data_IF_403163507276
#
_entry.id   IF_403163507276
#
_cell.length_a   1.000
_cell.length_b   1.000
_cell.length_c   1.000
_cell.angle_alpha   90.00
_cell.angle_beta   90.00
_cell.angle_gamma   90.00
#
_symmetry.space_group_name_H-M   'P 1'
#
loop_
_entity.id
_entity.type
_entity.pdbx_description
1 polymer ?
#
# COMPACT_ATOMS: atom_id res chain seq x y z
N UNK A 1 -15.78 14.20 2.69
CA UNK A 1 -16.19 12.87 2.09
C UNK A 1 -14.78 12.01 3.15
N UNK A 2 -14.88 10.95 3.01
CA UNK A 2 -13.73 10.20 4.09
C UNK A 2 -13.01 9.40 2.47
N UNK A 3 -11.40 9.44 2.89
CA UNK A 3 -10.48 8.57 1.22
C UNK A 3 -11.30 7.28 1.68
N UNK A 4 -11.50 6.70 2.37
CA UNK A 4 -12.77 5.20 2.05
C UNK A 4 -13.60 5.44 1.11
N UNK A 5 -14.86 6.48 1.55
CA UNK A 5 -15.80 6.50 0.62
C UNK A 5 -15.03 6.50 -0.66
N UNK A 6 -14.15 7.57 -1.22
CA UNK A 6 -13.33 8.32 -1.97
C UNK A 6 -12.91 6.45 -2.83
N UNK A 7 -12.00 6.00 -2.16
CA UNK A 7 -11.74 4.74 -2.64
C UNK A 7 -12.95 3.61 -3.11
N UNK A 8 -13.66 3.60 -1.98
CA UNK A 8 -14.75 2.78 -2.67
C UNK A 8 -15.93 3.31 -3.95
N UNK A 9 -16.06 4.18 -3.33
CA UNK A 9 -16.64 4.97 -4.55
C UNK A 9 -16.14 4.99 -6.13
N UNK A 10 -14.27 4.53 -5.86
CA UNK A 10 -13.47 4.75 -7.44
C UNK A 10 -13.79 3.35 -7.26
N UNK A 11 -13.66 2.46 -6.81
CA UNK A 11 -13.62 1.25 -6.94
C UNK A 11 -14.70 0.04 -6.84
N UNK A 12 -16.27 1.13 -6.54
CA UNK A 12 -17.29 0.50 -6.91
C UNK A 12 -17.69 -0.77 -6.09
N UNK A 13 -17.50 -0.36 -4.72
CA UNK A 13 -17.87 -1.25 -3.32
C UNK A 13 -18.64 -0.27 -3.12
N UNK A 14 -20.30 -0.63 -2.52
CA UNK A 14 -21.19 -0.40 -2.07
C UNK A 14 -21.08 0.84 -0.99
N UNK A 15 -20.90 2.41 -1.60
CA UNK A 15 -21.37 3.33 -0.50
C UNK A 15 -21.11 4.58 -1.46
N UNK A 16 -22.88 5.18 -1.19
CA UNK A 16 -23.19 5.96 -2.17
C UNK A 16 -21.98 7.61 -2.17
N UNK A 17 -22.16 7.79 -2.80
CA UNK A 17 -21.57 8.97 -4.03
C UNK A 17 -19.96 8.74 -4.10
N UNK A 18 -20.49 9.32 -5.69
CA UNK A 18 -19.76 9.56 -6.66
C UNK A 18 -17.94 10.51 -6.49
N UNK A 19 -16.76 9.40 -6.20
CA UNK A 19 -15.97 10.36 -7.23
C UNK A 19 -15.15 8.85 -7.53
N UNK A 20 -16.02 9.04 -8.93
CA UNK A 20 -15.61 8.00 -10.21
C UNK A 20 -14.60 8.74 -10.54
N UNK A 21 -13.68 8.36 -10.95
CA UNK A 21 -12.65 9.30 -11.97
C UNK A 21 -10.75 9.57 -11.24
N UNK A 22 -9.97 8.91 -10.24
CA UNK A 22 -9.30 9.09 -10.05
C UNK A 22 -8.26 8.14 -9.47
N UNK A 23 -8.66 7.21 -9.47
CA UNK A 23 -7.79 5.77 -9.53
C UNK A 23 -8.30 4.75 -10.25
N UNK A 24 -7.54 4.58 -11.47
CA UNK A 24 -7.79 4.10 -11.98
C UNK A 24 -8.50 2.73 -12.29
N UNK A 25 -9.14 2.08 -13.18
CA UNK A 25 -9.64 0.91 -13.02
C UNK A 25 -8.70 0.21 -12.85
N UNK A 26 -8.58 -1.12 -11.82
CA UNK A 26 -7.30 -1.92 -11.39
C UNK A 26 -7.37 -2.49 -12.89
N UNK A 27 -5.83 -2.89 -13.38
CA UNK A 27 -5.20 -3.33 -14.54
C UNK A 27 -6.30 -4.40 -14.28
N UNK A 28 -7.06 -4.81 -15.57
CA UNK A 28 -8.04 -5.70 -16.01
C UNK A 28 -6.98 -6.82 -16.64
N UNK A 29 -6.32 -7.71 -16.12
CA UNK A 29 -5.13 -8.32 -16.87
C UNK A 29 -5.26 -9.38 -15.51
N UNK A 30 -5.72 -10.82 -16.04
CA UNK A 30 -5.18 -12.00 -15.50
C UNK A 30 -3.46 -11.95 -15.44
N UNK A 31 -3.41 -11.18 -14.79
CA UNK A 31 -1.64 -11.40 -14.33
C UNK A 31 -1.41 -11.96 -13.48
N UNK A 32 -0.48 -13.03 -13.78
CA UNK A 32 -0.01 -14.27 -12.94
C UNK A 32 0.21 -13.82 -11.91
N UNK A 33 -0.20 -13.81 -10.29
CA UNK A 33 0.69 -13.44 -9.33
C UNK A 33 2.34 -13.92 -9.57
N UNK A 34 3.39 -13.10 -9.15
CA UNK A 34 4.49 -13.07 -9.32
C UNK A 34 5.08 -12.74 -7.99
N UNK A 35 5.14 -13.48 -7.00
CA UNK A 35 5.70 -12.56 -5.49
C UNK A 35 6.87 -12.26 -5.61
N UNK A 36 7.53 -11.73 -4.99
CA UNK A 36 8.83 -11.82 -4.74
C UNK A 36 9.56 -13.15 -4.59
N UNK A 37 10.64 -13.54 -5.09
CA UNK A 37 11.41 -14.85 -4.40
C UNK A 37 11.59 -14.86 -2.35
N UNK A 38 11.66 -15.94 -2.11
CA UNK A 38 12.00 -16.08 -0.73
C UNK A 38 13.21 -15.28 -0.02
N UNK A 39 14.17 -15.33 -0.32
CA UNK A 39 15.85 -13.97 -0.45
C UNK A 39 15.29 -12.52 -0.34
N UNK A 40 14.61 -12.60 -1.14
CA UNK A 40 14.22 -10.94 -1.73
C UNK A 40 13.18 -10.59 -0.22
N UNK A 41 12.12 -11.17 -0.69
CA UNK A 41 10.96 -10.82 0.68
C UNK A 41 11.14 -10.83 2.25
N UNK A 42 12.46 -12.01 2.40
CA UNK A 42 12.89 -12.07 3.44
C UNK A 42 13.70 -10.46 3.90
N UNK A 43 14.69 -10.24 2.81
CA UNK A 43 15.83 -9.51 2.81
C UNK A 43 15.04 -7.77 2.96
N UNK A 44 13.56 -7.94 2.73
CA UNK A 44 12.91 -6.58 2.14
C UNK A 44 12.08 -6.68 4.38
N UNK A 45 11.46 -7.44 4.58
CA UNK A 45 10.82 -7.22 5.91
C UNK A 45 11.81 -7.31 6.67
N UNK A 46 13.18 -8.22 6.92
CA UNK A 46 14.32 -8.00 7.57
C UNK A 46 14.87 -6.70 8.08
N UNK A 47 14.94 -5.65 6.68
CA UNK A 47 15.16 -4.54 6.14
C UNK A 47 14.50 -3.65 6.99
N UNK A 48 13.05 -3.49 6.75
CA UNK A 48 12.29 -2.78 7.72
C UNK A 48 12.11 -3.10 8.96
N UNK A 49 12.10 -4.53 9.52
CA UNK A 49 12.09 -4.36 11.23
C UNK A 49 13.83 -3.98 11.40
N UNK A 50 14.89 -4.31 10.88
CA UNK A 50 16.32 -3.58 11.04
C UNK A 50 16.00 -1.89 11.43
N UNK A 51 15.34 -1.29 9.99
CA UNK A 51 15.24 0.31 9.78
C UNK A 51 14.46 0.67 10.92
N UNK A 52 13.23 -0.12 11.39
CA UNK A 52 12.57 0.39 12.53
C UNK A 52 12.99 0.69 13.38
N UNK A 53 13.77 -0.78 13.88
CA UNK A 53 14.22 -1.27 15.41
C UNK A 53 15.50 0.47 15.64
N UNK A 54 16.27 0.89 14.58
CA UNK A 54 17.41 1.33 14.72
C UNK A 54 16.99 2.80 14.78
N UNK A 55 15.61 3.14 14.39
CA UNK A 55 15.14 4.48 14.00
C UNK A 55 14.44 4.94 15.04
N UNK A 56 13.78 4.02 16.02
CA UNK A 56 12.89 4.27 17.38
C UNK A 56 13.14 4.80 18.34
N UNK A 57 14.39 4.79 18.92
CA UNK A 57 14.92 5.22 20.05
C UNK A 57 15.62 6.83 19.95
N UNK A 58 15.50 7.16 18.54
CA UNK A 58 15.54 8.72 18.34
C UNK A 58 14.49 8.94 17.27
N UNK A 59 13.30 8.69 17.08
CA UNK A 59 12.23 9.32 16.94
C UNK A 59 11.96 10.34 17.30
N UNK A 60 11.47 11.56 16.59
CA UNK A 60 10.88 12.90 16.69
C UNK A 60 11.93 13.63 17.01
N UNK A 61 13.19 13.03 16.86
CA UNK A 61 14.76 13.84 17.81
C UNK A 61 15.00 14.67 16.11
N UNK A 62 15.59 16.26 16.04
CA UNK A 62 16.68 16.75 15.20
C UNK A 62 17.70 16.38 14.79
N UNK A 63 17.85 16.17 13.54
CA UNK A 63 19.57 15.37 13.13
C UNK A 63 20.70 15.99 13.93
N UNK A 64 20.52 17.44 14.31
CA UNK A 64 21.87 17.93 14.73
C UNK A 64 21.49 17.54 16.56
N UNK A 65 20.50 17.27 17.01
CA UNK A 65 20.01 16.40 18.41
C UNK A 65 20.95 15.03 18.16
N UNK A 66 20.40 14.15 17.24
CA UNK A 66 21.51 13.12 17.05
C UNK A 66 22.39 12.72 16.68
N UNK A 67 23.13 13.38 15.91
CA UNK A 67 24.66 13.68 15.94
C UNK A 67 25.33 14.70 17.11
N UNK A 68 24.60 15.37 17.90
CA UNK A 68 25.11 16.04 18.99
C UNK A 68 25.83 14.72 20.59
N UNK A 69 24.70 13.60 20.08
CA UNK A 69 24.48 12.69 21.38
C UNK A 69 24.79 11.32 21.09
N UNK A 70 24.45 11.20 20.08
CA UNK A 70 25.52 9.93 18.90
C UNK A 70 26.55 9.92 17.95
N UNK A 71 26.79 10.76 17.62
CA UNK A 71 27.17 11.00 16.35
C UNK A 71 26.55 10.67 15.06
N UNK A 72 27.56 9.88 14.43
CA UNK A 72 27.24 9.22 13.05
C UNK A 72 26.62 7.72 13.71
N UNK A 73 25.19 7.33 13.93
CA UNK A 73 24.40 6.18 14.22
C UNK A 73 24.20 4.97 12.52
N UNK A 74 25.41 3.77 13.29
CA UNK A 74 25.66 2.77 12.10
C UNK A 74 25.49 1.82 13.09
N UNK A 75 24.55 1.43 14.10
CA UNK A 75 24.24 0.38 14.76
C UNK A 75 23.14 0.84 15.67
N UNK A 76 22.12 -0.27 16.09
CA UNK A 76 21.82 -0.39 17.22
C UNK A 76 22.03 0.52 18.32
N UNK A 77 21.46 1.79 18.76
CA UNK A 77 22.17 2.85 20.35
C UNK A 77 21.39 2.24 21.35
N UNK A 78 20.54 1.11 21.39
CA UNK A 78 19.68 0.15 22.39
C UNK A 78 20.59 -1.08 22.86
N UNK A 79 20.86 -1.58 23.87
CA UNK A 79 20.88 -3.02 24.12
C UNK A 79 19.83 -3.60 23.79
N UNK A 80 18.70 -4.03 23.16
CA UNK A 80 17.52 -4.65 23.29
C UNK A 80 17.24 -4.30 22.45
N UNK A 81 17.22 -4.07 20.96
CA UNK A 81 16.48 -3.47 20.00
C UNK A 81 15.28 -4.51 19.41
N UNK A 82 13.97 -4.22 19.41
CA UNK A 82 12.75 -4.71 19.29
C UNK A 82 11.98 -4.61 17.98
N UNK A 83 11.34 -5.28 17.04
CA UNK A 83 10.79 -4.72 16.31
C UNK A 83 8.96 -3.46 16.85
N UNK A 84 9.01 -2.70 16.14
CA UNK A 84 7.93 -1.88 17.13
C UNK A 84 6.42 -2.10 16.41
N UNK A 85 5.77 -0.71 15.77
CA UNK A 85 4.34 -0.63 15.70
C UNK A 85 4.19 -0.90 14.20
N UNK A 86 5.13 -0.48 13.32
CA UNK A 86 5.28 -0.64 11.63
C UNK A 86 5.39 -1.90 11.44
N UNK A 87 6.27 -2.53 11.81
CA UNK A 87 6.59 -4.30 11.69
C UNK A 87 5.46 -4.85 11.98
N UNK A 88 4.85 -4.55 13.39
CA UNK A 88 3.34 -4.97 13.71
C UNK A 88 2.27 -5.05 12.89
N UNK A 89 1.96 -3.57 12.07
CA UNK A 89 0.99 -3.00 11.25
C UNK A 89 1.38 -3.89 9.90
N UNK A 90 2.47 -3.67 9.55
CA UNK A 90 3.41 -4.64 8.62
C UNK A 90 3.03 -6.06 8.41
N UNK A 91 3.13 -7.12 9.46
CA UNK A 91 2.86 -8.11 9.67
C UNK A 91 1.31 -8.31 9.31
N UNK A 92 0.69 -7.68 10.17
CA UNK A 92 -1.00 -7.82 10.17
C UNK A 92 -1.70 -7.51 8.89
N UNK A 93 -0.63 -6.66 7.98
CA UNK A 93 -1.15 -6.42 6.56
C UNK A 93 -1.01 -7.39 5.93
N UNK A 94 0.07 -7.71 6.07
CA UNK A 94 0.68 -9.46 5.34
C UNK A 94 -0.43 -10.68 5.55
N UNK A 95 -0.11 -10.78 6.68
CA UNK A 95 -1.28 -11.94 7.37
C UNK A 95 -2.98 -12.00 6.93
N UNK A 96 -3.08 -10.38 6.39
CA UNK A 96 -4.82 -10.08 5.55
C UNK A 96 -4.40 -10.36 4.08
N UNK A 97 -3.74 -10.10 3.68
CA UNK A 97 -3.42 -10.88 2.31
C UNK A 97 -3.77 -12.23 2.44
N UNK A 98 -2.77 -12.28 3.14
CA UNK A 98 -2.26 -14.11 2.72
C UNK A 98 -3.65 -15.08 3.22
N UNK A 99 -4.59 -14.41 3.87
CA UNK A 99 -5.84 -14.87 4.02
C UNK A 99 -7.08 -14.88 2.83
N UNK A 100 -6.80 -13.84 1.97
CA UNK A 100 -7.21 -14.13 0.69
C UNK A 100 -7.41 -12.92 0.34
N UNK A 101 -6.56 -12.02 -0.96
CA UNK A 101 -6.53 -10.49 -1.41
C UNK A 101 -7.74 -9.75 -1.50
N UNK A 102 -9.38 -10.60 -1.74
CA UNK A 102 -10.20 -9.69 -2.36
C UNK A 102 -10.62 -9.30 -1.00
N UNK A 103 -10.72 -9.56 0.53
CA UNK A 103 -11.29 -8.92 1.38
C UNK A 103 -10.11 -8.27 2.18
N UNK A 104 -9.16 -8.34 1.99
CA UNK A 104 -7.77 -7.60 3.14
C UNK A 104 -7.86 -6.24 3.80
N UNK A 105 -8.87 -5.81 3.55
CA UNK A 105 -9.33 -4.48 3.97
C UNK A 105 -9.51 -4.95 5.24
N UNK A 106 -11.04 -5.39 4.65
CA UNK A 106 -12.00 -5.98 6.13
C UNK A 106 -11.41 -6.97 6.99
N UNK A 107 -10.74 -7.59 6.52
CA UNK A 107 -9.76 -8.41 7.48
C UNK A 107 -8.51 -7.66 8.53
N UNK A 108 -7.96 -6.65 7.70
CA UNK A 108 -7.14 -6.09 8.31
C UNK A 108 -7.59 -4.86 9.61
N UNK A 109 -8.91 -4.87 8.65
CA UNK A 109 -9.22 -3.69 10.12
C UNK A 109 -9.73 -4.46 11.07
N UNK A 110 -10.46 -5.92 10.98
CA UNK A 110 -10.76 -7.31 12.06
C UNK A 110 -10.03 -7.11 13.19
N UNK A 111 -8.64 -7.58 12.46
CA UNK A 111 -7.55 -7.71 13.39
C UNK A 111 -7.10 -6.70 14.07
N UNK A 112 -7.20 -5.19 12.88
CA UNK A 112 -6.95 -3.86 14.14
C UNK A 112 -7.46 -4.10 14.85
N UNK A 113 -8.71 -4.23 15.10
CA UNK A 113 -9.79 -4.75 16.05
C UNK A 113 -9.77 -5.28 17.33
N UNK A 114 -9.02 -6.14 16.79
CA UNK A 114 -9.21 -7.34 17.66
C UNK A 114 -7.20 -7.04 18.63
N UNK A 115 -6.17 -6.38 17.94
CA UNK A 115 -5.21 -6.67 18.97
C UNK A 115 -5.14 -5.01 19.84
N UNK A 116 -4.16 -5.77 20.56
CA UNK A 116 -3.50 -4.05 21.15
C UNK A 116 -2.21 -3.66 20.36
N UNK A 117 -1.97 -2.77 19.83
CA UNK A 117 -0.96 -2.16 19.17
C UNK A 117 -0.19 -1.18 20.17
N UNK A 118 1.19 -0.96 20.28
CA UNK A 118 1.65 -0.01 21.22
C UNK A 118 2.48 0.91 20.24
N UNK A 119 1.25 1.90 19.35
CA UNK A 119 1.60 3.11 18.30
C UNK A 119 1.35 4.08 19.47
N UNK A 120 1.94 5.04 18.45
CA UNK A 120 1.51 6.59 18.77
C UNK A 120 1.04 7.19 17.69
N UNK A 121 0.57 6.33 16.66
CA UNK A 121 -0.06 6.41 15.42
C UNK A 121 -1.83 7.00 15.58
N UNK A 122 -1.90 8.26 15.82
CA UNK A 122 -3.62 8.93 16.09
C UNK A 122 -4.35 8.19 14.99
N UNK A 123 -3.90 8.36 13.77
CA UNK A 123 -5.18 7.19 12.91
C UNK A 123 -5.43 6.39 13.22
N UNK A 124 -4.05 5.64 13.27
CA UNK A 124 -4.76 3.75 13.53
C UNK A 124 -5.14 3.65 14.78
N UNK A 125 -4.85 4.35 16.07
CA UNK A 125 -5.62 4.12 16.76
C UNK A 125 -7.12 4.65 16.68
N UNK A 126 -7.39 5.73 16.28
CA UNK A 126 -9.01 5.88 15.70
C UNK A 126 -9.45 4.90 15.18
N UNK A 127 -8.63 5.12 14.00
CA UNK A 127 -9.73 3.48 12.92
C UNK A 127 -9.97 2.65 14.06
N UNK A 128 -9.43 1.71 14.85
CA UNK A 128 -9.21 0.90 15.39
C UNK A 128 -10.49 1.13 16.60
N UNK A 129 -10.51 2.42 17.49
CA UNK A 129 -11.52 2.77 17.66
C UNK A 129 -12.97 2.62 17.11
N UNK A 130 -12.67 3.08 16.18
CA UNK A 130 -14.24 3.40 15.38
C UNK A 130 -14.53 1.95 14.90
N UNK A 131 -13.78 0.96 14.44
CA UNK A 131 -14.23 -0.64 14.08
C UNK A 131 -14.54 -1.11 15.44
N UNK A 132 -14.19 -0.58 16.57
CA UNK A 132 -14.55 -2.05 17.80
C UNK A 132 -15.55 -1.29 17.87
N UNK A 133 -15.74 0.15 18.08
CA UNK A 133 -17.45 0.78 18.03
C UNK A 133 -18.30 0.42 16.81
N UNK A 134 -18.40 -0.66 15.95
CA UNK A 134 -19.16 -1.41 14.80
C UNK A 134 -19.16 -0.45 13.77
N UNK A 135 -18.35 0.71 13.42
CA UNK A 135 -18.10 1.16 12.25
C UNK A 135 -17.37 0.01 10.94
N UNK A 136 -17.77 0.32 10.07
CA UNK A 136 -17.37 -0.48 9.01
C UNK A 136 -16.10 0.16 8.79
N UNK A 137 -15.38 -0.70 7.92
CA UNK A 137 -13.80 -0.50 7.72
C UNK A 137 -13.76 0.63 6.86
N UNK A 138 -14.29 0.82 5.65
CA UNK A 138 -14.55 2.17 4.65
C UNK A 138 -14.78 3.37 5.82
N UNK A 139 -15.61 3.44 6.66
CA UNK A 139 -15.69 4.94 7.25
C UNK A 139 -15.19 4.70 8.41
N UNK A 140 -14.07 4.21 8.81
CA UNK A 140 -13.30 4.17 10.05
C UNK A 140 -11.82 5.28 10.13
N UNK A 141 -11.72 5.54 8.83
CA UNK A 141 -10.15 6.50 8.82
C UNK A 141 -10.88 7.74 9.43
N UNK A 142 -9.53 8.53 10.24
CA UNK A 142 -9.70 10.12 10.17
C UNK A 142 -9.48 10.73 8.86
N UNK A 143 -10.20 11.61 8.62
CA UNK A 143 -10.43 12.22 7.05
C UNK A 143 -9.15 12.77 6.68
N UNK A 144 -8.65 13.86 7.52
CA UNK A 144 -7.72 14.63 7.51
C UNK A 144 -6.31 13.71 7.90
N UNK A 145 -5.69 12.73 7.77
CA UNK A 145 -4.88 11.94 8.27
C UNK A 145 -4.04 11.36 7.09
N UNK A 146 -2.83 12.20 7.20
CA UNK A 146 -1.53 12.39 5.62
C UNK A 146 -0.18 11.31 6.51
N UNK A 147 -0.70 10.62 7.70
CA UNK A 147 0.63 9.78 8.55
C UNK A 147 1.21 8.92 7.65
N UNK A 148 2.02 8.75 8.13
CA UNK A 148 2.89 7.65 7.76
C UNK A 148 2.95 5.86 7.70
N UNK A 149 2.32 6.17 8.93
CA UNK A 149 2.33 4.35 8.87
C UNK A 149 1.12 3.53 8.03
N UNK A 150 0.05 4.30 7.30
CA UNK A 150 -0.43 4.17 6.19
C UNK A 150 0.36 3.25 5.25
N UNK A 151 1.35 4.28 4.66
CA UNK A 151 2.59 3.68 3.79
C UNK A 151 3.96 2.63 4.49
N UNK A 152 4.06 2.90 5.23
CA UNK A 152 5.49 2.02 6.07
C UNK A 152 4.41 0.36 6.36
N UNK A 153 3.58 0.30 6.13
CA UNK A 153 3.11 -0.99 6.69
C UNK A 153 2.93 -1.83 4.97
N UNK A 154 3.10 -1.29 3.95
CA UNK A 154 2.56 -1.61 3.04
C UNK A 154 3.46 -2.53 1.47
N UNK A 155 4.97 -2.49 2.35
CA UNK A 155 5.84 -3.21 1.74
C UNK A 155 5.43 -4.53 1.68
N UNK A 156 4.41 -4.71 2.21
CA UNK A 156 3.50 -6.74 1.93
C UNK A 156 3.14 -6.70 0.75
N UNK A 157 2.36 -6.06 0.20
CA UNK A 157 1.50 -5.41 -1.02
C UNK A 157 3.16 -5.22 -2.40
N UNK A 158 3.77 -4.61 -1.93
CA UNK A 158 5.12 -4.73 -2.86
C UNK A 158 5.66 -5.85 -3.18
N UNK A 159 5.74 -6.85 -2.03
CA UNK A 159 6.64 -8.11 -2.21
C UNK A 159 4.97 -9.16 -3.08
N UNK A 160 4.22 -9.24 -2.17
CA UNK A 160 3.11 -10.03 -2.92
C UNK A 160 2.99 -9.67 -4.44
N UNK A 161 2.91 -8.59 -4.96
CA UNK A 161 2.77 -8.43 -6.20
C UNK A 161 4.24 -7.80 -7.07
N UNK A 162 5.20 -8.25 -7.12
CA UNK A 162 6.47 -8.15 -7.30
C UNK A 162 6.78 -7.49 -8.85
N UNK A 163 5.40 -8.94 -9.31
CA UNK A 163 5.58 -8.77 -10.94
C UNK A 163 4.24 -8.06 -11.36
N UNK A 164 3.60 -7.04 -10.91
CA UNK A 164 2.53 -6.39 -10.96
C UNK A 164 2.35 -4.83 -9.87
N UNK A 165 3.65 -4.03 -10.35
CA UNK A 165 3.54 -3.01 -9.19
C UNK A 165 2.74 -1.90 -9.65
N UNK A 166 1.72 -1.87 -10.67
CA UNK A 166 0.22 -1.45 -10.29
C UNK A 166 -0.85 -1.62 -10.05
N UNK A 167 -1.00 -3.09 -9.33
CA UNK A 167 -1.82 -3.44 -8.65
C UNK A 167 -1.06 -3.29 -7.09
N UNK A 168 0.37 -3.88 -6.93
CA UNK A 168 0.76 -3.53 -5.29
C UNK A 168 0.20 -1.73 -5.11
N UNK A 169 0.40 -1.07 -5.94
CA UNK A 169 -0.07 0.24 -5.64
C UNK A 169 -1.70 0.57 -5.46
N UNK A 170 -2.40 0.16 -6.06
CA UNK A 170 -3.82 0.56 -5.87
C UNK A 170 -4.29 -0.52 -4.69
N UNK A 171 -3.79 -1.89 -4.10
CA UNK A 171 -4.36 -2.30 -3.05
C UNK A 171 -3.48 -1.92 -1.87
N UNK A 172 -2.61 -1.49 -1.89
CA UNK A 172 -1.96 -0.74 -0.90
C UNK A 172 -2.28 1.08 -0.62
N UNK A 173 -3.11 1.43 -1.75
CA UNK A 173 -3.85 2.35 -0.92
C UNK A 173 -5.29 2.16 -0.58
N UNK A 174 -6.04 0.97 -0.94
CA UNK A 174 -7.01 0.66 -0.87
C UNK A 174 -7.08 0.28 1.20
N UNK A 175 -5.75 -0.90 1.27
CA UNK A 175 -5.83 -1.16 2.86
C UNK A 175 -4.90 0.37 3.36
N UNK A 176 -4.58 1.60 2.63
CA UNK A 176 -4.39 2.08 4.15
C UNK A 176 -5.66 3.84 3.92
N UNK A 177 -6.75 3.27 3.19
CA UNK A 177 -7.73 4.01 3.40
C UNK A 177 -8.25 3.47 5.08
N UNK A 178 -8.60 2.09 5.07
CA UNK A 178 -8.79 1.61 6.40
C UNK A 178 -8.25 2.85 7.76
N UNK A 179 -7.07 3.47 7.21
CA UNK A 179 -6.67 3.77 8.58
C UNK A 179 -6.73 5.41 8.30
N UNK A 180 -6.36 5.92 7.04
CA UNK A 180 -5.58 7.59 6.65
C UNK A 180 -6.79 7.99 5.63
N UNK A 181 -7.77 8.99 6.19
CA UNK A 181 -8.71 9.25 5.11
C UNK A 181 -7.80 10.15 4.25
N UNK A 182 -6.96 10.71 4.08
CA UNK A 182 -5.85 11.40 3.28
C UNK A 182 -5.69 11.17 1.56
N UNK A 183 -5.81 11.92 1.09
CA UNK A 183 -5.11 11.41 -0.35
C UNK A 183 -3.60 11.38 -0.46
N UNK A 184 -2.95 12.63 0.16
CA UNK A 184 -1.35 12.29 0.54
C UNK A 184 -1.14 10.64 0.90
N UNK A 185 -1.85 10.27 2.35
CA UNK A 185 -1.27 8.75 2.57
C UNK A 185 -1.55 7.51 1.62
N UNK A 186 -2.83 7.40 0.80
CA UNK A 186 -2.93 6.79 -0.29
C UNK A 186 -2.01 6.80 -1.20
N UNK A 187 -1.59 7.95 -1.67
CA UNK A 187 -0.69 8.03 -3.11
C UNK A 187 0.34 7.60 -2.27
N UNK A 188 0.62 8.08 -1.63
CA UNK A 188 2.04 7.50 -0.25
C UNK A 188 2.32 6.34 -0.67
N UNK A 189 1.21 5.71 -0.01
CA UNK A 189 1.55 4.11 0.31
C UNK A 189 1.78 3.35 -1.20
N UNK A 190 0.76 3.99 -2.06
CA UNK A 190 0.69 3.41 -3.49
C UNK A 190 2.44 3.19 -4.14
N UNK A 191 2.75 4.37 -3.90
CA UNK A 191 3.99 5.24 -4.25
C UNK A 191 5.64 3.90 -3.93
N UNK A 192 4.90 3.81 -2.58
CA UNK A 192 5.86 2.62 -1.61
C UNK A 192 5.73 1.74 -2.06
N UNK A 193 4.42 0.73 -2.16
CA UNK A 193 4.23 -0.34 -2.50
C UNK A 193 4.50 -0.48 -3.78
N UNK A 194 4.68 0.03 -4.96
CA UNK A 194 5.19 0.03 -6.00
C UNK A 194 6.47 0.52 -6.16
N UNK A 195 7.63 1.05 -5.87
CA UNK A 195 8.74 0.92 -5.46
C UNK A 195 9.54 -0.48 -4.38
N UNK A 196 8.77 -1.04 -3.94
CA UNK A 196 8.74 -2.34 -2.93
C UNK A 196 8.62 -3.49 -3.91
N UNK A 197 7.79 -3.47 -5.14
CA UNK A 197 7.48 -4.21 -6.37
C UNK A 197 8.63 -4.35 -7.38
N UNK A 198 8.89 -2.97 -7.67
CA UNK A 198 9.84 -2.79 -8.78
C UNK A 198 11.12 -3.31 -8.26
N UNK A 199 11.57 -2.82 -6.69
CA UNK A 199 12.74 -3.62 -6.36
C UNK A 199 12.78 -4.82 -6.15
N UNK A 200 11.58 -5.86 -5.86
CA UNK A 200 11.81 -7.02 -6.19
C UNK A 200 11.77 -8.32 -6.94
N UNK A 201 10.70 -7.27 -7.71
CA UNK A 201 10.89 -8.20 -9.11
C UNK A 201 12.44 -7.89 -10.12
N UNK A 202 12.82 -6.90 -10.37
CA UNK A 202 14.14 -6.59 -11.23
C UNK A 202 15.00 -6.59 -10.47
N UNK A 203 16.15 -7.14 -11.74
CA UNK A 203 17.71 -6.64 -11.09
C UNK A 203 18.48 -5.57 -11.36
N UNK A 204 18.01 -4.66 -12.23
CA UNK A 204 18.39 -3.36 -12.16
C UNK A 204 19.02 -2.23 -10.68
N UNK A 205 19.91 -1.06 -10.37
CA UNK A 205 19.66 -0.43 -9.24
C UNK A 205 18.61 0.51 -9.72
N UNK A 206 18.31 0.56 -8.09
CA UNK A 206 17.63 1.78 -7.46
C UNK A 206 18.27 2.68 -8.05
N UNK A 207 17.58 3.45 -8.77
CA UNK A 207 18.76 4.61 -9.65
C UNK A 207 17.42 5.61 -9.85
N UNK A 208 17.67 6.63 -10.85
CA UNK A 208 16.85 7.48 -11.55
C UNK A 208 16.00 6.84 -12.42
N UNK A 209 16.26 5.97 -13.18
CA UNK A 209 15.09 5.09 -14.04
C UNK A 209 14.09 4.15 -13.16
N UNK A 210 14.17 3.99 -11.89
CA UNK A 210 13.79 3.08 -11.22
C UNK A 210 12.22 4.87 -10.28
N UNK A 211 13.28 4.97 -10.14
CA UNK A 211 12.37 6.25 -9.19
C UNK A 211 11.54 7.17 -10.38
N UNK A 212 11.59 7.13 -11.45
CA UNK A 212 10.80 7.84 -12.60
C UNK A 212 9.67 7.06 -12.67
N UNK A 213 9.91 5.56 -13.01
CA UNK A 213 8.74 4.74 -12.81
C UNK A 213 8.14 4.08 -11.93
N UNK A 214 8.33 4.75 -10.42
CA UNK A 214 7.56 4.73 -9.21
C UNK A 214 6.61 6.23 -9.49
N UNK A 215 6.80 6.99 -9.93
CA UNK A 215 6.38 8.40 -10.22
C UNK A 215 4.97 8.43 -11.30
N UNK A 216 5.59 7.74 -12.72
CA UNK A 216 4.69 7.08 -13.43
C UNK A 216 3.92 6.53 -12.88
N UNK A 217 3.86 5.74 -12.28
CA UNK A 217 2.49 4.69 -11.59
C UNK A 217 2.33 5.42 -11.12
N UNK A 218 2.12 5.94 -9.69
CA UNK A 218 1.63 7.10 -8.90
C UNK A 218 0.77 8.12 -9.93
N UNK A 219 1.10 8.46 -11.10
CA UNK A 219 0.41 9.35 -11.83
C UNK A 219 -0.69 8.85 -12.11
N UNK A 220 -0.45 7.84 -12.72
CA UNK A 220 -1.57 6.73 -13.02
C UNK A 220 -2.84 6.98 -12.03
N UNK A 221 -2.17 6.96 -10.43
CA UNK A 221 -3.26 6.42 -9.50
C UNK A 221 -4.05 7.55 -9.27
N UNK A 222 -3.14 8.74 -9.39
CA UNK A 222 -3.44 9.73 -8.91
C UNK A 222 -4.17 11.15 -10.08
N UNK A 223 -4.92 10.41 -10.97
CA UNK A 223 -5.74 11.28 -12.03
C UNK A 223 -6.22 12.25 -11.21
N UNK A 224 -5.99 14.08 -11.60
CA UNK A 224 -7.51 14.32 -10.99
C UNK A 224 -7.34 14.84 -8.97
N UNK A 225 -6.25 14.26 -8.12
CA UNK A 225 -6.33 14.66 -7.07
C UNK A 225 -5.16 15.78 -6.67
N UNK A 226 -5.37 16.68 -6.76
CA UNK A 226 -4.25 18.14 -6.68
C UNK A 226 -3.31 17.83 -4.80
N UNK A 227 -4.33 16.88 -4.59
CA UNK A 227 -3.43 16.86 -2.70
C UNK A 227 -2.52 15.42 -3.20
N UNK A 228 -2.82 14.49 -3.30
CA UNK A 228 -2.53 13.31 -4.02
C UNK A 228 -1.06 13.53 -4.88
N UNK A 229 -1.38 14.32 -5.67
CA UNK A 229 -0.31 14.48 -7.28
C UNK A 229 0.77 15.55 -6.05
N UNK A 230 0.91 16.11 -4.85
CA UNK A 230 1.88 16.40 -4.17
C UNK A 230 3.37 15.38 -3.96
N UNK A 231 2.58 13.88 -3.66
CA UNK A 231 3.80 13.41 -3.40
C UNK A 231 4.12 12.63 -4.71
N UNK A 232 3.52 12.76 -5.81
CA UNK A 232 4.47 12.36 -6.97
C UNK A 232 4.83 13.11 -7.63
N UNK A 233 4.97 14.49 -7.26
CA UNK A 233 5.53 15.64 -7.81
C UNK A 233 7.39 15.63 -7.19
N UNK A 234 7.12 15.27 -5.62
CA UNK A 234 8.07 15.50 -4.89
C UNK A 234 8.97 14.13 -5.22
N UNK A 235 8.27 13.10 -6.00
CA UNK A 235 8.97 11.53 -6.06
C UNK A 235 9.59 11.83 -7.75
N UNK A 236 9.12 12.81 -8.76
CA UNK A 236 9.63 13.20 -9.69
C UNK A 236 10.92 14.34 -9.71
N UNK A 237 10.80 14.96 -8.51
CA UNK A 237 12.23 15.44 -8.38
C UNK A 237 13.41 14.96 -8.04
N UNK A 238 13.59 13.26 -7.41
CA UNK A 238 14.37 12.49 -6.66
C UNK A 238 15.50 12.77 -7.84
N UNK A 239 15.56 11.95 -8.43
CA UNK A 239 16.17 11.80 -9.84
C UNK A 239 17.06 13.30 -9.84
N UNK A 240 17.11 14.41 -9.75
CA UNK A 240 17.55 15.44 -9.82
C UNK A 240 18.49 15.52 -8.44
N UNK A 241 18.14 15.46 -7.67
CA UNK A 241 18.36 15.43 -5.83
C UNK A 241 19.55 14.26 -5.70
N UNK A 242 19.82 13.23 -6.76
CA UNK A 242 20.35 11.81 -6.24
C UNK A 242 22.40 12.23 -6.06
N UNK A 243 22.57 13.69 -6.48
CA UNK A 243 23.48 13.73 -6.71
C UNK A 243 24.05 15.00 -5.27
N UNK A 244 23.24 14.78 -4.07
CA UNK A 244 23.11 15.84 -3.34
C UNK A 244 23.65 15.44 -1.87
N UNK A 245 24.67 16.20 -0.92
CA UNK A 245 24.42 15.34 0.34
C UNK A 245 23.16 14.99 0.79
N UNK A 246 23.52 13.89 1.73
CA UNK A 246 22.30 13.47 2.58
C UNK A 246 21.10 14.31 3.82
N UNK A 247 22.14 15.39 3.83
CA UNK A 247 21.66 16.35 4.78
C UNK A 247 21.08 17.70 3.87
N UNK A 248 21.46 17.90 2.83
CA UNK A 248 20.92 18.88 2.00
C UNK A 248 19.88 18.55 1.18
N UNK A 249 19.17 16.57 1.02
CA UNK A 249 18.52 16.39 0.12
C UNK A 249 17.08 16.56 1.36
N UNK A 250 17.84 15.65 2.73
CA UNK A 250 16.52 15.58 3.74
C UNK A 250 16.18 16.58 4.22
N UNK A 251 16.46 17.14 4.12
CA UNK A 251 16.30 19.02 4.61
C UNK A 251 15.48 19.49 3.49
N UNK A 252 15.57 19.64 2.65
CA UNK A 252 14.54 19.59 1.27
C UNK A 252 13.60 19.17 1.15
N UNK A 253 13.35 17.93 1.38
CA UNK A 253 12.18 17.02 1.41
C UNK A 253 11.71 16.89 2.64
N UNK A 254 12.20 17.11 3.55
CA UNK A 254 11.27 16.95 4.88
C UNK A 254 11.27 15.69 5.46
N UNK A 255 11.73 15.24 6.73
CA UNK A 255 11.57 14.02 7.44
C UNK A 255 10.53 13.82 8.64
N UNK A 256 9.35 14.41 8.68
CA UNK A 256 8.43 14.25 9.62
C UNK A 256 7.55 13.23 9.47
N UNK A 257 6.66 13.24 10.35
CA UNK A 257 5.41 12.14 10.17
C UNK A 257 4.35 12.39 9.27
N UNK A 258 4.28 12.39 7.98
CA UNK A 258 3.72 13.13 6.84
C UNK A 258 4.09 12.46 5.85
N UNK A 259 3.32 11.31 5.06
CA UNK A 259 3.74 10.55 4.02
C UNK A 259 4.18 11.17 3.15
N UNK A 260 3.94 12.36 2.27
CA UNK A 260 4.14 13.32 1.30
C UNK A 260 6.15 13.67 1.92
N UNK A 261 6.56 14.03 2.95
CA UNK A 261 8.13 13.57 3.60
C UNK A 261 8.87 12.89 3.52
N UNK A 262 7.85 11.81 4.61
CA UNK A 262 8.63 10.13 4.88
C UNK A 262 9.28 9.47 3.62
N UNK A 263 7.88 9.01 2.97
CA UNK A 263 8.11 8.52 1.45
C UNK A 263 9.30 8.57 0.57
N UNK A 264 8.85 9.69 0.06
CA UNK A 264 9.89 10.58 -1.07
C UNK A 264 11.64 10.63 -0.31
N UNK A 265 11.63 10.76 0.96
CA UNK A 265 12.94 10.58 1.96
C UNK A 265 13.74 9.12 2.08
N UNK A 266 12.91 8.08 2.40
CA UNK A 266 12.97 6.91 1.93
C UNK A 266 13.40 6.09 0.69
N UNK A 267 12.46 6.78 -0.48
CA UNK A 267 13.22 6.27 -1.53
C UNK A 267 14.63 6.89 -1.67
N UNK A 268 14.73 8.32 -1.67
CA UNK A 268 16.04 8.69 -1.82
C UNK A 268 16.83 8.16 -1.15
N UNK A 269 16.87 7.59 0.37
CA UNK A 269 18.09 6.88 0.63
C UNK A 269 18.12 5.69 -0.14
N UNK A 270 16.97 5.18 -0.59
CA UNK A 270 17.26 4.00 -1.07
C UNK A 270 17.96 3.99 -2.37
N UNK A 271 17.68 4.77 -3.29
CA UNK A 271 18.25 4.96 -4.54
C UNK A 271 19.84 5.63 -4.45
N UNK A 272 20.05 6.22 -3.68
CA UNK A 272 21.51 7.18 -2.97
C UNK A 272 22.43 6.10 -2.02
N UNK A 273 22.18 4.70 -2.35
CA UNK A 273 22.58 3.97 -1.19
C UNK A 273 24.42 3.16 -2.06
N UNK A 274 25.18 3.67 -1.59
CA UNK A 274 26.23 2.74 -2.22
C UNK A 274 26.11 1.27 -1.51
N UNK A 275 26.27 0.98 -0.76
CA UNK A 275 25.56 -0.34 -0.04
C UNK A 275 24.46 0.28 0.53
N UNK A 276 23.54 -1.29 0.97
CA UNK A 276 22.21 -1.57 1.77
C UNK A 276 22.13 -0.71 2.90
N UNK A 277 23.59 -1.12 3.54
CA UNK A 277 23.62 -0.77 4.86
C UNK A 277 23.77 1.06 5.35
N UNK A 278 24.31 1.56 4.42
CA UNK A 278 25.09 2.99 4.10
C UNK A 278 23.15 3.81 3.82
N UNK A 279 22.90 3.32 3.06
CA UNK A 279 21.40 3.64 2.69
C UNK A 279 20.43 3.71 3.82
N UNK A 280 20.42 2.54 4.35
CA UNK A 280 19.58 2.30 5.57
C UNK A 280 20.32 3.17 7.00
N UNK A 281 21.51 3.60 7.07
CA UNK A 281 22.50 4.53 8.25
C UNK A 281 21.94 5.81 7.84
N UNK A 282 22.03 6.28 6.17
CA UNK A 282 21.73 7.72 5.79
C UNK A 282 19.99 8.29 6.22
N UNK A 283 19.06 7.18 6.24
CA UNK A 283 17.53 7.05 6.70
C UNK A 283 17.53 7.35 8.29
N UNK A 284 18.44 6.45 9.46
CA UNK A 284 18.47 6.67 10.51
C UNK A 284 18.65 7.67 11.15
N UNK A 285 20.06 8.49 10.34
CA UNK A 285 20.42 9.71 10.81
C UNK A 285 19.78 10.49 10.38
N UNK A 286 18.75 10.69 9.52
CA UNK A 286 17.38 11.77 9.02
C UNK A 286 17.22 12.55 9.79
N UNK A 287 16.75 12.34 11.09
CA UNK A 287 16.28 13.00 12.48
C UNK A 287 14.70 12.96 11.57
N UNK A 288 13.48 13.51 12.25
CA UNK A 288 12.06 13.05 12.66
C UNK A 288 11.71 12.07 12.61
N UNK A 289 10.88 11.65 11.61
CA UNK A 289 10.20 10.23 11.54
C UNK A 289 11.25 8.92 11.26
N UNK A 290 12.54 8.74 11.93
CA UNK A 290 13.76 8.22 12.06
C UNK A 290 13.29 6.67 11.34
N UNK A 291 12.05 6.24 12.39
CA UNK A 291 12.17 4.70 12.63
C UNK A 291 11.28 4.08 11.06
N UNK A 292 9.65 5.21 10.63
CA UNK A 292 9.31 4.55 9.61
C UNK A 292 10.21 5.36 7.88
N UNK A 293 10.95 6.18 7.91
CA UNK A 293 11.91 6.35 6.77
C UNK A 293 12.49 5.78 6.65
N UNK A 294 13.37 4.72 7.95
CA UNK A 294 14.81 3.52 8.18
C UNK A 294 13.63 2.56 7.43
N UNK A 295 12.89 1.95 8.06
CA UNK A 295 12.08 0.57 8.02
C UNK A 295 11.58 0.92 6.22
N UNK A 296 10.41 2.03 5.76
CA UNK A 296 10.88 1.98 4.17
C UNK A 296 11.82 1.75 3.16
N UNK A 297 13.16 2.35 3.86
CA UNK A 297 14.25 2.48 2.80
C UNK A 297 15.09 1.01 3.23
N UNK A 298 14.96 0.54 3.97
CA UNK A 298 15.26 -0.72 4.31
C UNK A 298 14.57 -2.14 3.77
N UNK A 299 13.09 -1.68 3.28
CA UNK A 299 12.23 -2.53 2.81
C UNK A 299 12.79 -2.81 1.39
N UNK A 300 12.82 -1.26 0.52
CA UNK A 300 12.95 -1.08 -1.06
C UNK A 300 15.02 -1.81 -1.01
N UNK A 301 15.89 -1.49 -0.35
CA UNK A 301 16.59 -2.21 -0.16
C UNK A 301 17.03 -3.75 -0.31
N UNK A 302 16.68 -4.18 0.71
CA UNK A 302 16.21 -5.67 1.28
C UNK A 302 15.34 -6.50 0.04
N UNK A 303 15.02 -5.65 -0.37
CA UNK A 303 13.66 -6.55 -1.36
C UNK A 303 14.61 -6.44 -2.74
N UNK A 304 15.55 -5.29 -3.21
CA UNK A 304 16.51 -5.45 -4.49
C UNK A 304 17.97 -6.22 -3.63
N UNK A 305 18.44 -6.27 -2.57
CA UNK A 305 19.28 -6.96 -2.34
C UNK A 305 19.64 -8.27 -1.46
N UNK A 306 18.01 -9.10 -1.24
CA UNK A 306 17.72 -10.21 -0.40
C UNK A 306 18.51 -10.03 0.87
N UNK A 307 18.54 -10.78 1.70
CA UNK A 307 19.24 -11.08 2.87
C UNK A 307 20.83 -10.44 3.02
N UNK A 308 21.74 -10.55 2.11
CA UNK A 308 22.66 -10.52 2.58
C UNK A 308 23.53 -9.56 2.45
N UNK A 309 22.19 -8.39 2.17
CA UNK A 309 21.84 -7.03 2.25
C UNK A 309 22.42 -6.84 3.94
N UNK A 310 22.14 -7.19 5.01
CA UNK A 310 22.03 -7.09 6.19
C UNK A 310 23.02 -7.87 7.10
N UNK A 311 24.50 -7.34 7.72
CA UNK A 311 25.15 -7.93 8.34
C UNK A 311 24.19 -8.47 9.93
N UNK A 312 25.08 -9.50 10.58
CA UNK A 312 24.45 -10.42 11.76
C UNK A 312 24.36 -9.87 12.42
N UNK A 313 25.58 -8.41 13.15
CA UNK A 313 24.92 -7.81 14.17
C UNK A 313 23.54 -6.61 14.33
N UNK A 314 22.98 -6.58 12.99
CA UNK A 314 22.31 -5.61 12.79
C UNK A 314 21.17 -5.87 12.84
N UNK A 315 20.65 -7.93 12.43
CA UNK A 315 19.73 -8.42 12.54
C UNK A 315 19.03 -9.14 13.63
N UNK A 316 20.38 -8.45 15.30
CA UNK A 316 19.48 -9.14 16.32
C UNK A 316 18.47 -8.23 16.68
N UNK A 317 17.37 -8.36 16.38
CA UNK A 317 16.05 -7.54 16.93
C UNK A 317 14.90 -8.58 17.21
N UNK A 318 14.34 -8.31 18.41
CA UNK A 318 13.59 -9.10 18.73
C UNK A 318 12.04 -8.51 17.87
N UNK A 319 11.69 -9.95 18.09
CA UNK A 319 10.55 -9.87 16.98
C UNK A 319 11.04 -10.64 15.00
N UNK A 320 11.62 -10.36 14.82
CA UNK A 320 12.82 -10.44 13.69
C UNK A 320 11.93 -12.09 12.81
N UNK A 321 12.04 -12.98 13.84
CA UNK A 321 11.82 -14.28 13.13
C UNK A 321 9.82 -14.24 12.59
N UNK A 322 9.21 -13.49 13.48
CA UNK A 322 8.22 -13.57 12.62
C UNK A 322 7.64 -12.35 11.17
N UNK A 323 9.25 -11.38 10.95
CA UNK A 323 9.03 -10.98 9.78
C UNK A 323 9.38 -12.07 8.53
N UNK A 324 10.44 -13.05 9.07
CA UNK A 324 11.02 -14.19 8.15
C UNK A 324 10.14 -15.42 8.25
N UNK A 325 9.52 -15.23 9.15
CA UNK A 325 7.93 -16.57 8.70
C UNK A 325 7.25 -16.03 7.63
N UNK A 326 6.37 -14.68 7.69
CA UNK A 326 5.74 -13.98 7.22
C UNK A 326 6.29 -13.75 5.73
N UNK A 327 7.34 -13.34 5.49
CA UNK A 327 8.38 -13.56 4.07
C UNK A 327 8.31 -14.81 3.29
N UNK A 328 8.50 -15.58 3.79
CA UNK A 328 8.11 -17.39 3.60
C UNK A 328 6.93 -17.64 2.48
N UNK A 329 6.04 -17.09 3.77
CA UNK A 329 4.28 -17.33 3.11
C UNK A 329 3.93 -16.09 2.46
N UNK A 330 4.34 -15.06 2.28
CA UNK A 330 4.48 -14.28 1.06
C UNK A 330 4.86 -15.18 -0.24
N UNK A 331 6.22 -15.19 -0.46
CA UNK A 331 6.50 -16.07 -1.27
C UNK A 331 6.14 -17.31 -2.27
N UNK A 332 5.76 -18.19 -1.62
CA UNK A 332 5.06 -19.69 -1.32
C UNK A 332 3.29 -19.52 -1.82
N UNK A 333 3.14 -17.94 -1.54
CA UNK A 333 1.75 -17.81 -2.18
C UNK A 333 1.82 -17.96 -3.98
N UNK A 334 1.25 -18.84 -3.74
CA UNK A 334 0.19 -19.41 -4.66
C UNK A 334 -1.49 -18.85 -5.10
N UNK A 335 -0.85 -18.03 -5.99
CA UNK A 335 -2.48 -17.08 -6.14
C UNK A 335 -3.41 -18.51 -7.30
N UNK A 336 -3.99 -18.82 -6.27
CA UNK A 336 -5.20 -19.46 -7.21
C UNK A 336 -5.92 -18.00 -7.19
N UNK A 337 -6.02 -17.20 -8.09
CA UNK A 337 -7.71 -16.24 -8.53
C UNK A 337 -8.17 -17.32 -8.50
N UNK A 338 -9.21 -17.10 -7.22
CA UNK A 338 -10.87 -17.79 -7.51
C UNK A 338 -11.31 -17.63 -8.76
N UNK A 339 -11.06 -18.30 -9.95
CA UNK A 339 -11.28 -18.53 -11.18
C UNK A 339 -12.84 -18.07 -10.76
N UNK A 340 -13.37 -16.44 -11.39
CA UNK A 340 -14.70 -15.68 -11.04
C UNK A 340 -15.96 -17.29 -11.79
N UNK A 341 -14.92 -18.36 -12.58
CA UNK A 341 -15.32 -19.76 -13.31
C UNK A 341 -14.78 -20.78 -12.59
N UNK A 342 -14.64 -21.40 -11.31
CA UNK A 342 -14.44 -22.83 -11.05
C UNK A 342 -14.95 -23.46 -11.79
N UNK A 343 -14.20 -23.70 -13.29
CA UNK A 343 -15.05 -25.10 -13.38
C UNK A 343 -13.61 -26.02 -12.90
N UNK A 344 -14.50 -26.49 -12.53
CA UNK A 344 -13.62 -28.18 -11.23
C UNK A 344 -12.78 -28.76 -12.07
N UNK A 345 -13.18 -29.17 -13.43
CA UNK A 345 -13.04 -30.21 -14.42
C UNK A 345 -12.78 -29.86 -15.53
N UNK A 346 -11.18 -29.56 -16.01
CA UNK A 346 -10.67 -28.84 -17.22
C UNK A 346 -10.43 -30.17 -17.88
N UNK A 347 -11.63 -31.04 -17.84
CA UNK A 347 -11.60 -31.64 -19.38
C UNK A 347 -12.55 -32.49 -19.05
N UNK A 348 -13.88 -32.18 -17.93
CA UNK A 348 -15.57 -32.56 -18.24
C UNK A 348 -15.92 -31.84 -19.25
N UNK A 349 -17.10 -31.98 -19.47
CA UNK A 349 -18.41 -31.10 -20.09
C UNK A 349 -18.77 -30.35 -19.27
N UNK A 350 -19.28 -29.55 -18.94
CA UNK A 350 -19.70 -28.00 -18.19
C UNK A 350 -21.02 -28.62 -17.52
N UNK A 351 -20.78 -29.27 -16.13
CA UNK A 351 -21.20 -29.50 -15.31
C UNK A 351 -22.07 -28.60 -14.38
N UNK A 352 -23.50 -28.48 -15.16
CA UNK A 352 -24.58 -27.80 -14.70
C UNK A 352 -24.57 -25.86 -14.00
N UNK A 353 -25.39 -25.60 -14.97
CA UNK A 353 -25.58 -24.29 -14.46
C UNK A 353 -24.98 -23.53 -13.32
N UNK A 354 -24.34 -22.82 -13.17
CA UNK A 354 -23.69 -21.97 -11.93
C UNK A 354 -24.51 -20.47 -12.31
N UNK A 355 -25.62 -19.84 -11.13
CA UNK A 355 -26.46 -18.95 -11.69
C UNK A 355 -25.57 -17.88 -11.27
N UNK A 356 -25.68 -16.93 -13.02
CA UNK A 356 -24.55 -15.42 -12.82
C UNK A 356 -25.34 -14.73 -11.99
N UNK A 357 -24.92 -13.50 -11.00
CA UNK A 357 -25.64 -12.76 -10.33
C UNK A 357 -25.03 -11.17 -11.19
N UNK A 358 -25.91 -10.66 -11.60
CA UNK A 358 -25.42 -9.25 -12.25
C UNK A 358 -25.62 -7.93 -11.43
N UNK A 359 -25.16 -7.12 -11.02
CA UNK A 359 -25.38 -6.49 -10.36
C UNK A 359 -25.25 -5.05 -10.83
N UNK A 360 -26.02 -3.91 -11.04
CA UNK A 360 -26.12 -2.64 -12.10
C UNK A 360 -26.30 -1.57 -11.13
N UNK A 361 -25.47 -0.70 -10.89
CA UNK A 361 -25.91 0.82 -10.37
C UNK A 361 -25.98 2.08 -11.22
N UNK A 362 -27.10 2.27 -11.72
CA UNK A 362 -27.63 3.36 -12.47
C UNK A 362 -27.83 4.63 -11.17
N UNK A 363 -26.71 5.26 -11.51
CA UNK A 363 -26.88 7.14 -11.80
C UNK A 363 -27.75 7.95 -11.73
N UNK A 364 -28.84 8.64 -11.32
CA UNK A 364 -30.05 9.19 -11.53
C UNK A 364 -29.82 10.85 -11.43
N UNK A 365 -28.70 10.81 -10.80
CA UNK A 365 -28.59 12.49 -10.86
C UNK A 365 -28.58 13.26 -11.90
N UNK A 366 -29.36 14.57 -11.73
CA UNK A 366 -29.25 15.33 -12.23
C UNK A 366 -28.28 15.77 -13.86
N UNK A 367 -27.32 15.27 -13.20
CA UNK A 367 -25.90 15.51 -14.19
C UNK A 367 -26.05 14.87 -15.38
N UNK A 368 -26.93 13.51 -14.93
CA UNK A 368 -27.13 12.19 -16.25
C UNK A 368 -28.69 12.53 -17.43
N UNK A 369 -28.93 13.84 -16.87
CA UNK A 369 -30.30 13.94 -18.21
C UNK A 369 -30.23 13.92 -19.16
N UNK A 370 -28.71 14.45 -19.40
CA UNK A 370 -28.42 14.34 -21.21
C UNK A 370 -28.06 13.23 -21.79
N UNK A 371 -27.80 11.70 -20.81
CA UNK A 371 -27.33 10.79 -21.09
C UNK A 371 -28.16 9.51 -20.23
N UNK A 372 -30.07 10.01 -20.28
CA UNK A 372 -30.47 8.86 -19.80
C UNK A 372 -30.82 7.57 -21.28
N UNK A 373 -30.66 8.05 -22.39
CA UNK A 373 -31.44 7.45 -23.66
C UNK A 373 -29.93 6.30 -23.83
N UNK A 374 -28.87 7.13 -23.63
CA UNK A 374 -27.33 6.06 -24.14
C UNK A 374 -27.65 5.09 -22.66
N UNK A 375 -27.92 5.28 -21.41
CA UNK A 375 -27.67 4.20 -20.63
C UNK A 375 -28.87 3.14 -20.63
N UNK A 376 -30.13 3.86 -21.19
CA UNK A 376 -31.05 2.94 -21.13
C UNK A 376 -31.07 2.30 -22.25
N UNK A 377 -29.87 2.81 -23.17
CA UNK A 377 -30.18 1.83 -24.66
C UNK A 377 -28.68 0.48 -24.31
N UNK A 378 -27.77 1.00 -23.95
CA UNK A 378 -26.48 0.26 -23.18
C UNK A 378 -27.21 -0.70 -22.47
N UNK A 379 -27.71 -0.44 -21.32
CA UNK A 379 -28.34 -1.54 -20.12
C UNK A 379 -29.45 -2.44 -21.49
N UNK A 380 -30.84 -2.10 -22.34
CA UNK A 380 -31.21 -3.07 -22.73
C UNK A 380 -30.15 -3.88 -23.71
N UNK A 381 -29.25 -3.23 -24.41
CA UNK A 381 -28.63 -4.40 -25.24
C UNK A 381 -27.96 -5.58 -24.82
N UNK A 382 -27.17 -5.06 -23.26
CA UNK A 382 -26.59 -5.94 -22.59
C UNK A 382 -27.59 -6.99 -22.34
N UNK A 383 -28.74 -6.60 -21.80
CA UNK A 383 -29.71 -7.71 -21.27
C UNK A 383 -30.58 -8.57 -22.46
N UNK A 384 -30.19 -8.19 -23.80
CA UNK A 384 -30.40 -8.85 -25.07
C UNK A 384 -29.85 -9.62 -25.66
N UNK A 385 -28.86 -9.26 -25.37
CA UNK A 385 -27.48 -10.14 -25.04
C UNK A 385 -27.47 -11.60 -24.46
N UNK A 386 -27.15 -11.24 -23.00
CA UNK A 386 -27.51 -12.44 -21.91
C UNK A 386 -28.67 -13.21 -21.95
N UNK A 387 -29.55 -12.62 -22.54
CA UNK A 387 -31.23 -13.40 -23.43
C UNK A 387 -30.89 -14.77 -23.99
N UNK A 388 -29.79 -14.53 -25.00
CA UNK A 388 -29.02 -15.34 -25.64
C UNK A 388 -28.23 -16.58 -25.10
N UNK A 389 -27.68 -16.02 -24.02
CA UNK A 389 -26.81 -16.98 -23.47
C UNK A 389 -27.36 -18.43 -23.02
N UNK A 390 -27.13 -19.35 -22.55
CA UNK A 390 -27.86 -20.48 -21.72
C UNK A 390 -27.04 -19.93 -20.64
N UNK A 391 -28.07 -20.73 -19.70
CA UNK A 391 -27.62 -20.82 -18.33
C UNK A 391 -29.29 -19.73 -17.41
N UNK A 392 -28.87 -19.40 -15.98
CA UNK A 392 -29.93 -18.77 -15.42
C UNK A 392 -29.06 -17.71 -15.02
N UNK A 393 -29.55 -16.43 -14.92
CA UNK A 393 -29.02 -15.09 -14.53
C UNK A 393 -30.09 -14.73 -13.93
N UNK A 394 -29.37 -14.04 -12.75
CA UNK A 394 -30.09 -13.17 -11.82
C UNK A 394 -29.26 -12.03 -11.75
N UNK A 395 -30.22 -10.52 -11.92
CA UNK A 395 -29.56 -9.41 -11.64
C UNK A 395 -30.77 -8.62 -10.50
N UNK A 396 -29.75 -8.06 -10.01
CA UNK A 396 -29.62 -6.70 -9.47
C UNK A 396 -29.70 -5.35 -9.86
N UNK A 397 -30.89 -4.37 -9.73
CA UNK A 397 -30.93 -3.13 -10.47
C UNK A 397 -30.87 -2.37 -9.01
N UNK A 398 -29.56 -1.21 -8.97
CA UNK A 398 -29.68 -0.28 -7.89
C UNK A 398 -29.93 1.20 -8.50
N UNK A 399 -30.25 1.62 -8.57
CA UNK A 399 -30.73 2.68 -8.89
C UNK A 399 -30.49 4.15 -7.79
N UNK A 400 -29.69 5.09 -7.71
CA UNK A 400 -30.13 6.29 -7.09
C UNK A 400 -29.88 8.05 -7.70
N UNK A 401 -30.08 9.24 -6.49
CA UNK A 401 -30.39 10.41 -7.07
C UNK A 401 -29.90 10.76 -6.12
N UNK A 402 -29.70 11.90 -6.10
CA UNK A 402 -28.99 13.31 -5.56
C UNK A 402 -29.94 14.20 -4.56
N UNK A 403 -31.47 13.23 -5.01
CA UNK A 403 -31.86 14.48 -4.28
C UNK A 403 -32.60 13.18 -3.26
N UNK A 404 -33.10 11.82 -3.01
CA UNK A 404 -33.22 11.22 -2.43
C UNK A 404 -32.05 9.80 -1.70
N UNK A 405 -31.74 10.46 -0.71
CA UNK A 405 -30.33 9.39 -0.22
C UNK A 405 -30.95 8.08 0.86
N UNK A 406 -32.30 8.00 0.21
CA UNK A 406 -32.72 6.02 0.70
C UNK A 406 -33.97 7.00 1.86
#
# INVERSE_FOLDING_TARGET
MNAAEDIQTRFGTDAGTAVTGQIGTPPIGNSELRPATSDRSKGALIGAVVGEALGEPIEDRPRNWIAANFGLITGHVVPNPKAGSDSQLTLMTADSILAGAESHPERFGARLAATTIDTRGRAVLRAQAAIRAGRPWWSAAAPGSAGTSGAARCAAFGLMWAGDPRRAAYEAALSTSVTHGHPVATSAAAAFAAAVALAAYGDGPLDAAWLTTVAEICTEFNQGDIDGATVVDRIRMLPAMLGQSPEAALSMLGTGPVAVEAVPAALWCAATATTPVQGLFNAVNAGGDTDTIAAMAGACLGARHGTAAWPADLTQVDGLDAAVDVADRISQATHVVPNPNPNPNPGGEPDGDVPLHVSFLIDRSGSMKGLVEDVVGGFNSFLDTQKKEIGDCTMTLVQFDSDDPF
#
